data_IF_875725960695
#
_entry.id   IF_875725960695
#
_cell.length_a   1.000
_cell.length_b   1.000
_cell.length_c   1.000
_cell.angle_alpha   90.00
_cell.angle_beta   90.00
_cell.angle_gamma   90.00
#
_symmetry.space_group_name_H-M   'P 1'
#
loop_
_entity.id
_entity.type
_entity.pdbx_description
1 polymer ?
#
# COMPACT_ATOMS: atom_id res chain seq x y z
N UNK A 1 -10.77 -8.91 0.32
CA UNK A 1 -11.53 -7.72 0.34
C UNK A 1 -11.92 -7.24 1.36
N UNK A 2 -13.06 -7.55 2.04
CA UNK A 2 -13.49 -6.90 3.22
C UNK A 2 -12.62 -6.84 4.55
N UNK A 3 -12.30 -8.14 4.77
CA UNK A 3 -11.48 -8.60 5.89
C UNK A 3 -10.04 -7.68 6.07
N UNK A 4 -9.47 -7.38 4.80
CA UNK A 4 -8.54 -6.99 4.64
C UNK A 4 -8.45 -5.25 4.97
N UNK A 5 -9.80 -4.67 4.33
CA UNK A 5 -9.97 -3.65 4.61
C UNK A 5 -10.77 -3.35 5.82
N UNK A 6 -11.37 -3.95 6.52
CA UNK A 6 -11.54 -4.01 8.04
C UNK A 6 -10.37 -3.44 8.89
N UNK A 7 -9.22 -4.43 9.21
CA UNK A 7 -8.23 -4.64 9.32
C UNK A 7 -7.46 -3.48 9.23
N UNK A 8 -7.05 -2.66 7.82
CA UNK A 8 -6.36 -1.80 7.57
C UNK A 8 -7.08 -0.51 8.28
N UNK A 9 -8.76 -0.22 7.74
CA UNK A 9 -9.30 0.72 8.33
C UNK A 9 -8.75 0.62 9.73
N UNK A 10 -9.04 -0.38 10.84
CA UNK A 10 -8.77 -0.13 12.49
C UNK A 10 -7.19 0.11 12.75
N UNK A 11 -6.37 -0.31 11.54
CA UNK A 11 -4.65 0.21 11.69
C UNK A 11 -4.61 2.09 11.54
N UNK A 12 -5.35 2.32 10.67
CA UNK A 12 -5.49 3.70 10.31
C UNK A 12 -5.86 4.31 11.51
N UNK A 13 -6.39 3.93 12.80
CA UNK A 13 -6.49 4.71 13.93
C UNK A 13 -7.23 6.07 13.58
N UNK A 14 -7.82 6.38 12.62
CA UNK A 14 -8.36 7.61 12.28
C UNK A 14 -8.22 8.56 11.24
N UNK A 15 -7.20 8.09 10.98
CA UNK A 15 -6.33 8.48 9.81
C UNK A 15 -7.42 8.49 8.65
N UNK A 16 -7.40 9.34 7.66
CA UNK A 16 -8.04 9.31 5.88
C UNK A 16 -7.69 9.71 5.02
N UNK A 17 -6.88 8.84 4.61
CA UNK A 17 -5.93 9.44 3.20
C UNK A 17 -6.65 9.58 2.08
N UNK A 18 -6.33 10.79 1.60
CA UNK A 18 -7.46 10.59 0.09
C UNK A 18 -6.39 10.12 -0.83
N UNK A 19 -4.84 10.04 -0.59
CA UNK A 19 -3.90 10.25 -1.99
C UNK A 19 -2.89 8.70 -1.53
N UNK A 20 -2.79 7.66 -2.07
CA UNK A 20 -2.55 6.38 -2.68
C UNK A 20 -1.47 6.83 -3.41
N UNK A 21 -0.45 5.39 -3.13
CA UNK A 21 1.01 5.68 -3.56
C UNK A 21 1.61 4.95 -3.68
N UNK A 22 1.98 4.07 -5.41
CA UNK A 22 2.41 2.70 -5.28
C UNK A 22 3.97 2.91 -5.72
N UNK A 23 4.62 2.95 -5.14
CA UNK A 23 6.35 3.26 -5.04
C UNK A 23 6.61 2.20 -5.69
N UNK A 24 7.44 2.45 -6.38
CA UNK A 24 8.76 1.93 -7.65
C UNK A 24 10.04 1.78 -6.81
N UNK A 25 11.04 0.70 -7.72
CA UNK A 25 12.05 -0.07 -7.10
C UNK A 25 12.60 1.66 -7.11
N UNK A 26 13.86 1.12 -5.81
CA UNK A 26 14.41 2.86 -5.57
C UNK A 26 13.86 3.39 -4.35
N UNK A 27 12.34 3.56 -4.69
CA UNK A 27 11.06 4.81 -3.40
C UNK A 27 11.23 3.84 -2.40
N UNK A 28 11.37 2.68 -2.26
CA UNK A 28 10.94 2.18 -0.56
C UNK A 28 11.43 3.20 0.63
N UNK A 29 12.77 3.92 0.65
CA UNK A 29 13.34 5.12 1.62
C UNK A 29 12.07 5.77 1.90
N UNK A 30 11.10 6.60 1.05
CA UNK A 30 9.76 7.12 1.55
C UNK A 30 9.03 6.86 2.08
N UNK A 31 8.95 5.72 2.78
CA UNK A 31 7.71 5.62 3.93
C UNK A 31 8.51 5.76 5.43
N UNK A 32 9.98 6.27 5.19
CA UNK A 32 10.61 6.53 6.38
C UNK A 32 9.97 8.06 6.41
N UNK A 33 10.31 8.87 5.40
CA UNK A 33 9.83 10.06 5.81
C UNK A 33 8.07 10.86 6.43
N UNK A 34 7.43 9.56 6.69
CA UNK A 34 5.96 9.55 6.92
C UNK A 34 6.17 9.74 8.80
N UNK A 35 5.34 11.18 8.97
CA UNK A 35 4.91 11.22 10.73
C UNK A 35 3.85 10.43 10.92
N UNK A 36 4.29 9.48 12.46
CA UNK A 36 3.09 8.57 12.65
C UNK A 36 2.80 7.85 11.82
N UNK A 37 3.97 7.22 11.26
CA UNK A 37 3.31 5.93 10.58
C UNK A 37 2.76 4.41 11.04
N UNK A 38 2.09 3.96 10.37
CA UNK A 38 1.29 2.77 10.79
C UNK A 38 1.89 1.70 9.54
N UNK A 39 2.65 0.68 9.86
CA UNK A 39 2.97 -0.46 9.04
C UNK A 39 2.45 -1.69 9.12
N UNK A 40 2.04 -2.57 7.76
CA UNK A 40 1.50 -3.43 7.82
C UNK A 40 2.03 -4.40 6.79
N UNK A 41 3.02 -5.53 6.98
CA UNK A 41 3.29 -6.50 5.95
C UNK A 41 2.17 -7.02 4.82
N UNK A 42 2.76 -7.04 3.55
CA UNK A 42 1.56 -7.39 2.64
C UNK A 42 1.34 -9.02 2.86
N UNK A 43 2.41 -9.99 3.42
CA UNK A 43 1.96 -10.85 4.02
C UNK A 43 0.84 -11.28 5.26
N UNK A 44 0.62 -10.06 5.68
CA UNK A 44 -0.44 -10.34 7.08
C UNK A 44 -1.42 -9.77 6.28
N UNK A 45 -1.83 -9.32 5.52
CA UNK A 45 -2.59 -8.98 4.58
C UNK A 45 -3.94 -9.86 3.66
N UNK A 46 -4.75 -10.10 3.69
CA UNK A 46 -5.50 -11.47 3.26
C UNK A 46 -5.30 -11.13 2.01
N UNK A 47 -5.28 -12.08 0.68
CA UNK A 47 -5.10 -11.79 -0.81
C UNK A 47 -3.98 -10.50 -1.20
N UNK A 48 -3.28 -10.30 -0.33
CA UNK A 48 -2.02 -9.50 -1.02
C UNK A 48 -1.05 -9.98 -1.77
N UNK A 49 -0.68 -9.46 -2.63
CA UNK A 49 0.55 -9.90 -3.90
C UNK A 49 1.75 -10.06 -2.67
N UNK A 50 2.12 -11.11 -2.79
CA UNK A 50 3.82 -11.28 -1.65
C UNK A 50 4.76 -11.22 -3.67
N UNK A 51 5.75 -10.81 -3.43
CA UNK A 51 6.69 -10.62 -4.61
C UNK A 51 8.20 -11.27 -4.03
N UNK A 52 8.55 -12.10 -5.31
CA UNK A 52 9.47 -12.69 -5.51
C UNK A 52 10.85 -11.40 -5.66
N UNK A 53 10.84 -10.23 -5.69
CA UNK A 53 11.63 -10.16 -6.26
C UNK A 53 12.32 -8.94 -5.34
N UNK A 54 13.56 -9.07 -4.78
CA UNK A 54 14.59 -8.41 -4.13
C UNK A 54 14.12 -6.51 -4.01
N UNK A 55 14.19 -5.87 -3.06
CA UNK A 55 13.70 -4.81 -3.00
C UNK A 55 12.62 -3.77 -2.85
N UNK A 56 11.55 -4.96 -2.92
CA UNK A 56 10.34 -4.29 -2.32
C UNK A 56 9.82 -4.79 -0.80
N UNK A 57 9.90 -4.25 0.24
CA UNK A 57 9.79 -4.05 1.53
C UNK A 57 8.02 -5.03 1.90
N UNK A 58 7.50 -4.79 1.04
CA UNK A 58 5.91 -6.18 0.45
C UNK A 58 5.04 -5.10 1.69
N UNK A 59 4.91 -4.09 2.07
CA UNK A 59 4.07 -3.31 3.11
C UNK A 59 3.39 -2.23 2.50
N UNK A 60 1.82 -1.70 3.65
CA UNK A 60 1.59 -0.85 3.35
C UNK A 60 1.46 -0.10 4.49
N UNK A 61 2.29 1.07 4.16
CA UNK A 61 2.30 1.99 5.16
C UNK A 61 1.31 3.67 5.02
N UNK A 62 1.15 3.80 6.20
CA UNK A 62 0.25 5.45 6.04
C UNK A 62 0.50 5.98 7.21
N UNK A 63 0.44 7.39 7.01
CA UNK A 63 0.87 8.03 7.89
C UNK A 63 0.65 9.46 7.27
N UNK A 64 1.89 10.94 7.40
CA UNK A 64 1.38 11.82 7.15
C UNK A 64 2.87 12.01 6.74
N UNK A 65 2.85 12.26 5.09
CA UNK A 65 4.11 13.12 4.65
C UNK A 65 3.88 14.28 4.28
N UNK A 66 4.55 15.80 5.01
CA UNK A 66 4.36 17.03 4.86
C UNK A 66 3.02 17.47 5.65
N UNK A 67 2.50 16.75 6.76
CA UNK A 67 1.13 17.24 7.50
C UNK A 67 0.13 16.48 6.55
N UNK A 68 0.39 16.04 5.25
CA UNK A 68 -0.83 15.26 4.35
C UNK A 68 -0.90 13.92 4.62
N UNK A 69 -2.33 13.14 4.79
CA UNK A 69 -2.38 12.06 5.27
C UNK A 69 -2.57 11.67 3.69
N UNK A 70 -1.71 10.34 3.57
CA UNK A 70 -1.01 9.26 2.77
C UNK A 70 -0.76 7.93 3.49
N UNK A 71 -2.07 7.17 2.18
CA UNK A 71 -1.20 5.04 2.28
C UNK A 71 -0.09 4.89 1.42
N UNK A 72 0.78 4.36 1.42
CA UNK A 72 1.99 4.15 0.25
C UNK A 72 2.10 2.46 0.20
N UNK A 73 1.57 1.81 -0.65
CA UNK A 73 2.00 0.58 -1.40
C UNK A 73 3.47 0.42 -1.53
N UNK A 74 4.47 -0.03 -0.25
CA UNK A 74 6.10 -0.03 -0.44
C UNK A 74 6.15 -1.21 -1.30
N UNK A 75 5.99 -1.43 -2.21
CA UNK A 75 6.14 -2.50 -3.38
C UNK A 75 4.94 -2.81 -4.52
N UNK A 76 5.32 -3.27 -5.06
CA UNK A 76 4.08 -3.86 -6.30
C UNK A 76 4.49 -5.48 -7.04
N UNK A 77 3.76 -5.84 -7.09
CA UNK A 77 3.87 -6.86 -8.18
C UNK A 77 3.93 -7.11 -9.51
N UNK A 78 4.34 -7.41 -10.33
CA UNK A 78 4.55 -7.06 -11.79
C UNK A 78 4.17 -8.44 -12.61
N UNK A 79 3.44 -8.24 -13.84
CA UNK A 79 2.71 -9.13 -14.99
C UNK A 79 3.82 -10.41 -15.03
N UNK A 80 5.11 -9.72 -15.22
CA UNK A 80 6.32 -10.90 -15.50
C UNK A 80 6.65 -11.63 -14.42
N UNK A 81 6.33 -11.27 -13.19
CA UNK A 81 6.62 -12.05 -12.30
C UNK A 81 6.34 -13.84 -12.22
N UNK A 82 4.90 -13.57 -12.57
CA UNK A 82 3.27 -15.15 -12.77
C UNK A 82 2.81 -15.05 -13.62
N UNK A 83 2.54 -13.89 -15.02
CA UNK A 83 1.53 -13.81 -15.88
C UNK A 83 0.42 -13.78 -15.71
N UNK A 84 0.25 -13.02 -14.46
CA UNK A 84 -1.14 -12.30 -13.96
C UNK A 84 -1.52 -10.62 -14.42
N UNK A 85 -2.28 -10.63 -14.89
CA UNK A 85 -2.42 -9.03 -15.23
C UNK A 85 -3.62 -8.58 -13.80
N UNK A 86 -3.55 -9.20 -12.94
CA UNK A 86 -4.83 -8.60 -11.67
C UNK A 86 -3.88 -8.89 -10.77
N UNK A 87 -2.08 -9.07 -10.85
CA UNK A 87 -1.29 -9.29 -9.19
C UNK A 87 -1.98 -7.98 -8.04
N UNK A 88 -1.85 -6.90 -8.61
CA UNK A 88 -2.42 -5.51 -8.06
C UNK A 88 -4.19 -5.16 -7.96
N UNK A 89 -4.74 -5.68 -9.06
CA UNK A 89 -5.94 -5.49 -8.50
C UNK A 89 -6.74 -5.06 -6.84
N UNK A 90 -6.37 -6.24 -6.03
CA UNK A 90 -7.11 -6.48 -4.56
C UNK A 90 -6.34 -5.22 -3.81
N UNK A 91 -5.21 -5.01 -3.92
CA UNK A 91 -4.37 -3.20 -2.82
C UNK A 91 -5.04 -2.60 -3.87
N UNK A 92 -5.35 -2.24 -5.31
CA UNK A 92 -6.14 -1.20 -5.74
C UNK A 92 -7.54 -0.83 -5.09
N UNK A 93 -8.18 -2.40 -5.22
CA UNK A 93 -9.80 -2.14 -4.53
C UNK A 93 -9.49 -1.51 -3.06
N UNK A 94 -9.05 -2.09 -2.28
CA UNK A 94 -8.56 -1.98 -0.94
C UNK A 94 -8.14 -0.24 -0.82
N UNK A 95 -7.31 0.59 -1.55
CA UNK A 95 -6.86 1.46 -1.41
C UNK A 95 -8.40 2.27 -1.72
N UNK A 96 -9.12 2.00 -2.79
CA UNK A 96 -10.51 2.56 -2.88
C UNK A 96 -11.50 2.77 -2.22
N UNK A 97 -11.55 1.34 -1.36
CA UNK A 97 -13.06 1.37 -0.16
C UNK A 97 -11.95 1.45 0.79
N UNK A 98 -10.86 2.55 1.13
CA UNK A 98 -10.22 3.23 2.26
C UNK A 98 -10.63 4.49 2.30
N UNK A 99 -11.09 4.99 0.90
CA UNK A 99 -11.59 6.16 0.91
C UNK A 99 -10.57 7.28 -0.03
N UNK A 100 -9.38 6.31 -0.50
CA UNK A 100 -8.52 7.09 -1.35
C UNK A 100 -9.11 7.50 -2.96
N UNK A 101 -8.95 8.69 -3.52
CA UNK A 101 -9.62 9.00 -4.33
C UNK A 101 -8.50 9.76 -5.73
N UNK A 102 -7.50 9.73 -5.19
CA UNK A 102 -6.12 9.77 -6.15
C UNK A 102 -4.80 9.06 -6.02
N UNK A 103 -4.55 8.43 -7.04
CA UNK A 103 -3.39 7.20 -7.16
C UNK A 103 -2.18 7.69 -7.68
N UNK A 104 -1.02 7.70 -7.24
CA UNK A 104 0.38 8.41 -7.37
C UNK A 104 1.06 7.02 -7.96
N UNK A 105 1.27 6.48 -8.90
CA UNK A 105 1.90 5.41 -9.88
C UNK A 105 3.40 6.01 -9.74
N UNK A 106 4.82 5.45 -9.28
CA UNK A 106 5.77 5.59 -9.52
C UNK A 106 6.48 4.26 -9.82
#
# INVERSE_FOLDING_TARGET
>A
MKATVSLLAALLGGIKPRHGIVLGSGLGSLVGELDGAVRVPYRDLPGFPVSAVSGHAGEVVAGRLGGVPVIMLSGRVHYYEKGDANAMRLPIEVLKALGVEALILT
#
